data_IF_397320333410
#
_entry.id   IF_397320333410
#
_cell.length_a   1.000
_cell.length_b   1.000
_cell.length_c   1.000
_cell.angle_alpha   90.00
_cell.angle_beta   90.00
_cell.angle_gamma   90.00
#
_symmetry.space_group_name_H-M   'P 1'
#
loop_
_entity.id
_entity.type
_entity.pdbx_description
1 polymer ?
#
# COMPACT_ATOMS: atom_id res chain seq x y z
N UNK A 1 -19.11 -50.14 -8.87
CA UNK A 1 -19.45 -49.80 -10.12
C UNK A 1 -20.36 -49.13 -11.58
N UNK A 2 -20.31 -48.13 -11.51
CA UNK A 2 -21.42 -47.21 -12.37
C UNK A 2 -20.42 -46.48 -12.62
N UNK A 3 -20.18 -46.12 -13.49
CA UNK A 3 -19.07 -44.86 -14.35
C UNK A 3 -19.95 -43.97 -15.12
N UNK A 4 -20.65 -43.13 -14.61
CA UNK A 4 -21.27 -42.14 -15.68
C UNK A 4 -20.74 -40.71 -16.14
N UNK A 5 -20.00 -40.95 -17.32
CA UNK A 5 -19.60 -39.94 -18.26
C UNK A 5 -19.82 -38.99 -18.50
N UNK A 6 -20.06 -37.85 -18.22
CA UNK A 6 -20.89 -36.88 -18.74
C UNK A 6 -20.04 -35.57 -19.81
N UNK A 7 -20.08 -35.31 -20.76
CA UNK A 7 -19.21 -34.51 -21.51
C UNK A 7 -19.15 -32.85 -21.37
N UNK A 8 -17.74 -32.44 -21.68
CA UNK A 8 -17.31 -31.23 -21.58
C UNK A 8 -18.06 -30.30 -22.99
N UNK A 9 -19.08 -29.26 -22.76
CA UNK A 9 -18.69 -29.05 -23.65
C UNK A 9 -17.92 -27.54 -23.91
N UNK A 10 -17.13 -27.50 -25.42
CA UNK A 10 -15.65 -26.44 -25.04
C UNK A 10 -16.50 -25.54 -25.97
N UNK A 11 -16.48 -24.11 -25.10
CA UNK A 11 -17.39 -22.98 -25.45
C UNK A 11 -16.08 -22.00 -26.08
N UNK A 12 -15.57 -21.74 -27.22
CA UNK A 12 -14.89 -21.15 -27.69
C UNK A 12 -14.66 -19.84 -27.42
N UNK A 13 -13.04 -18.95 -26.98
CA UNK A 13 -12.50 -17.68 -26.93
C UNK A 13 -12.71 -16.90 -28.11
N UNK A 14 -13.26 -15.79 -28.48
CA UNK A 14 -13.62 -14.90 -29.93
C UNK A 14 -12.41 -13.78 -29.01
N UNK A 15 -12.00 -13.32 -29.63
CA UNK A 15 -10.78 -13.18 -29.21
C UNK A 15 -10.84 -11.36 -30.39
N UNK A 16 -11.14 -10.36 -29.98
CA UNK A 16 -11.34 -9.17 -30.35
C UNK A 16 -10.15 -8.33 -30.60
N UNK A 17 -9.32 -7.94 -31.82
CA UNK A 17 -8.38 -7.72 -32.31
C UNK A 17 -8.63 -6.42 -33.38
N UNK A 18 -8.15 -5.15 -32.75
CA UNK A 18 -8.59 -4.30 -33.19
C UNK A 18 -7.57 -3.12 -33.23
N UNK A 19 -7.06 -3.21 -34.87
CA UNK A 19 -6.05 -1.87 -35.35
C UNK A 19 -6.56 -1.56 -36.63
N UNK A 20 -5.59 -0.60 -37.34
CA UNK A 20 -6.20 1.07 -37.08
C UNK A 20 -6.61 1.50 -38.51
N UNK A 21 -7.05 3.01 -37.69
CA UNK A 21 -7.11 4.13 -38.19
C UNK A 21 -6.85 4.35 -40.50
N UNK A 22 -8.09 4.90 -40.81
CA UNK A 22 -7.88 5.71 -41.78
C UNK A 22 -8.87 7.01 -41.36
N UNK A 23 -7.89 8.31 -41.85
CA UNK A 23 -8.57 9.87 -42.52
C UNK A 23 -7.20 10.62 -42.75
N UNK A 24 -7.04 10.30 -44.35
CA UNK A 24 -6.67 11.47 -45.01
C UNK A 24 -6.62 13.08 -44.76
N UNK A 25 -6.22 13.83 -45.44
CA UNK A 25 -5.17 14.22 -46.25
C UNK A 25 -4.77 15.81 -45.88
N UNK A 26 -2.92 16.25 -46.53
CA UNK A 26 -2.76 17.14 -47.26
C UNK A 26 -3.36 18.49 -46.57
N UNK A 27 -2.05 19.70 -46.78
CA UNK A 27 -0.94 19.43 -47.47
C UNK A 27 -0.71 20.92 -46.69
N UNK A 28 0.97 21.59 -46.75
CA UNK A 28 2.40 21.57 -48.00
C UNK A 28 2.70 23.25 -47.58
N UNK A 29 3.93 23.68 -47.12
CA UNK A 29 3.83 24.93 -47.81
C UNK A 29 5.40 25.44 -46.74
N UNK A 30 6.49 24.73 -47.04
CA UNK A 30 8.04 25.28 -47.19
C UNK A 30 7.91 27.15 -46.63
N UNK A 31 9.31 27.66 -46.60
CA UNK A 31 10.58 27.56 -45.65
C UNK A 31 11.52 28.79 -45.68
N UNK A 32 12.45 28.83 -45.01
CA UNK A 32 13.31 29.52 -44.91
C UNK A 32 14.08 30.94 -43.54
N UNK A 33 14.90 30.47 -42.66
CA UNK A 33 15.68 31.02 -42.47
C UNK A 33 15.81 32.30 -41.57
N UNK A 34 16.64 33.02 -40.14
CA UNK A 34 17.58 33.57 -40.05
C UNK A 34 17.41 33.61 -38.78
N UNK A 35 18.66 33.07 -37.43
CA UNK A 35 19.61 33.84 -37.04
C UNK A 35 19.63 34.56 -36.07
N UNK A 36 20.49 33.37 -34.56
CA UNK A 36 21.48 34.31 -33.87
C UNK A 36 20.67 34.87 -32.86
N UNK A 37 20.81 33.93 -31.32
CA UNK A 37 21.46 34.48 -30.19
C UNK A 37 20.90 34.54 -28.88
N UNK A 38 21.73 33.88 -28.25
CA UNK A 38 21.78 34.25 -26.62
C UNK A 38 20.45 33.31 -25.67
N UNK A 39 21.10 32.34 -25.14
CA UNK A 39 20.72 32.11 -23.56
C UNK A 39 19.23 32.33 -22.92
N UNK A 40 19.12 31.71 -22.50
CA UNK A 40 18.27 31.11 -21.48
C UNK A 40 18.27 30.03 -21.12
N UNK A 41 19.09 29.32 -20.57
CA UNK A 41 18.76 28.05 -19.72
C UNK A 41 17.56 28.13 -18.93
N UNK A 42 16.34 28.22 -19.15
CA UNK A 42 15.07 27.90 -18.00
C UNK A 42 15.41 26.28 -17.52
N UNK A 43 16.55 26.09 -16.73
CA UNK A 43 15.75 25.06 -15.50
C UNK A 43 14.93 25.03 -15.43
N UNK A 44 14.18 24.15 -15.48
CA UNK A 44 12.69 24.40 -14.60
C UNK A 44 13.41 24.15 -12.93
N UNK A 45 12.94 24.93 -12.05
CA UNK A 45 13.47 25.02 -10.73
C UNK A 45 12.46 23.49 -10.19
N UNK A 46 13.51 22.29 -10.30
CA UNK A 46 12.76 21.31 -9.80
C UNK A 46 12.72 21.86 -8.21
N UNK A 47 11.26 22.23 -7.62
CA UNK A 47 10.37 22.02 -6.71
C UNK A 47 10.13 20.40 -6.43
N UNK A 48 11.35 20.03 -6.14
CA UNK A 48 11.25 18.45 -5.56
C UNK A 48 11.46 18.77 -3.77
N UNK A 49 10.62 19.21 -3.58
CA UNK A 49 10.19 19.14 -2.13
C UNK A 49 11.13 17.46 -1.34
N UNK A 50 11.98 17.57 -1.37
CA UNK A 50 12.37 15.71 -0.65
C UNK A 50 11.10 15.89 0.35
N UNK A 51 10.41 14.61 0.10
CA UNK A 51 9.34 14.32 0.90
C UNK A 51 10.22 13.39 1.80
N UNK A 52 10.61 13.70 3.16
CA UNK A 52 11.16 13.07 3.80
C UNK A 52 10.30 12.27 5.05
N UNK A 53 10.44 12.03 6.00
CA UNK A 53 9.73 11.20 7.29
C UNK A 53 8.62 12.04 7.51
N UNK A 54 9.21 13.84 7.57
CA UNK A 54 8.93 15.06 8.01
C UNK A 54 7.57 15.36 7.93
N UNK A 55 6.84 14.77 6.70
CA UNK A 55 5.64 14.77 5.98
C UNK A 55 4.65 13.93 6.32
N UNK A 56 4.82 12.77 6.76
CA UNK A 56 3.91 11.71 7.65
C UNK A 56 3.16 12.73 8.50
N UNK A 57 2.14 12.81 8.98
CA UNK A 57 1.74 12.68 10.22
C UNK A 57 1.59 12.39 11.37
N UNK A 58 1.93 12.46 12.49
CA UNK A 58 2.76 11.55 14.07
C UNK A 58 1.00 11.37 14.93
N UNK A 59 1.04 10.38 15.00
CA UNK A 59 0.23 10.33 15.82
C UNK A 59 0.85 9.47 17.41
N UNK A 60 -0.03 10.39 18.31
CA UNK A 60 1.16 9.83 19.73
C UNK A 60 -0.24 8.87 20.27
N UNK A 61 0.80 7.87 21.22
CA UNK A 61 -0.12 6.34 21.83
C UNK A 61 -0.63 7.31 23.20
N UNK A 62 -2.00 6.29 23.56
CA UNK A 62 -2.55 4.91 22.33
C UNK A 62 -2.93 5.37 21.26
N UNK A 63 -3.22 4.16 20.20
CA UNK A 63 -3.73 4.87 19.23
C UNK A 63 -4.51 3.36 18.77
N UNK A 64 -5.48 3.03 18.38
CA UNK A 64 -6.26 2.26 17.67
C UNK A 64 -6.47 2.39 16.23
N UNK A 65 -5.79 0.98 15.43
CA UNK A 65 -6.18 0.98 14.06
C UNK A 65 -6.93 0.10 13.53
N UNK A 66 -8.00 0.92 13.29
CA UNK A 66 -8.68 -0.10 12.72
C UNK A 66 -9.50 0.07 11.12
N UNK A 67 -8.68 0.46 10.50
CA UNK A 67 -8.73 0.76 8.96
C UNK A 67 -9.37 -0.11 8.43
N UNK A 68 -10.47 0.14 7.66
CA UNK A 68 -11.13 -0.94 6.84
C UNK A 68 -12.10 0.12 5.58
N UNK A 69 -12.73 -0.60 4.67
CA UNK A 69 -12.85 -0.02 3.56
C UNK A 69 -14.14 1.02 3.64
N UNK A 70 -14.97 1.04 4.75
CA UNK A 70 -15.54 1.65 5.35
C UNK A 70 -14.85 3.55 5.63
N UNK A 71 -13.84 3.73 6.55
CA UNK A 71 -13.20 4.65 7.02
C UNK A 71 -12.22 4.39 6.22
N UNK A 72 -11.34 4.10 5.08
CA UNK A 72 -9.95 4.44 4.97
C UNK A 72 -10.29 5.41 3.73
N UNK A 73 -9.07 6.47 3.78
CA UNK A 73 -8.87 7.69 2.97
C UNK A 73 -8.18 7.64 2.61
N UNK A 74 -7.19 7.83 1.63
CA UNK A 74 -5.77 7.47 1.12
C UNK A 74 -5.59 9.27 1.33
N UNK A 75 -4.26 9.37 2.07
CA UNK A 75 -4.06 10.59 2.44
C UNK A 75 -3.97 11.30 0.89
N UNK A 76 -4.09 12.48 1.08
CA UNK A 76 -4.20 13.66 -0.33
C UNK A 76 -3.18 13.82 -0.95
N UNK A 77 -1.74 13.52 -0.11
CA UNK A 77 -0.83 13.82 -0.89
C UNK A 77 0.43 12.55 -0.10
N UNK A 78 -0.16 11.83 -1.37
CA UNK A 78 1.19 10.53 -1.25
C UNK A 78 2.36 10.72 -1.35
N UNK A 79 3.35 9.98 -0.88
CA UNK A 79 4.61 10.07 -0.64
C UNK A 79 5.38 8.88 -1.42
N UNK A 80 5.19 8.75 -2.89
CA UNK A 80 6.00 7.62 -3.70
C UNK A 80 7.34 7.69 -3.61
N UNK A 81 7.91 8.57 -3.36
CA UNK A 81 9.42 8.69 -3.04
C UNK A 81 9.81 7.67 -2.14
N UNK A 82 9.49 7.81 -0.87
CA UNK A 82 9.40 7.15 0.29
C UNK A 82 9.14 5.64 -0.19
N UNK A 83 7.83 5.73 -0.67
CA UNK A 83 7.50 4.14 -0.64
C UNK A 83 8.62 3.58 -1.60
N UNK A 84 8.90 4.23 -2.55
CA UNK A 84 10.06 3.60 -3.66
C UNK A 84 11.57 3.61 -2.48
N UNK A 85 11.93 4.22 -1.87
CA UNK A 85 13.13 4.17 -1.10
C UNK A 85 12.83 2.99 -0.01
N UNK A 86 11.78 2.48 0.35
CA UNK A 86 11.87 1.91 1.74
C UNK A 86 11.49 0.23 1.00
N UNK A 87 11.44 0.48 -0.91
CA UNK A 87 10.97 -0.80 -1.37
C UNK A 87 9.74 -1.50 -0.75
N UNK A 88 8.86 -0.94 -0.29
CA UNK A 88 7.75 -1.36 0.13
C UNK A 88 6.79 -2.60 -1.23
N UNK A 89 6.86 -2.16 -2.43
CA UNK A 89 7.05 -3.56 -3.42
C UNK A 89 7.53 -4.85 -3.35
N UNK A 90 9.02 -4.50 -3.14
CA UNK A 90 9.63 -6.07 -2.47
C UNK A 90 9.35 -6.81 -1.28
N UNK A 91 9.19 -6.11 -0.22
CA UNK A 91 8.83 -6.08 1.21
C UNK A 91 7.30 -7.20 1.32
N UNK A 92 6.46 -6.45 0.47
CA UNK A 92 5.37 -7.26 0.59
C UNK A 92 4.85 -7.31 -0.57
N UNK A 93 5.04 -8.71 -1.18
CA UNK A 93 4.58 -9.19 -2.45
C UNK A 93 3.12 -9.24 -2.67
N UNK A 94 2.77 -9.04 -4.17
CA UNK A 94 1.27 -9.17 -4.24
C UNK A 94 0.26 -7.49 -4.04
N UNK A 95 1.08 -7.18 -2.92
CA UNK A 95 0.31 -5.59 -3.02
C UNK A 95 0.41 -4.34 -3.56
N UNK A 96 -0.55 -3.46 -3.93
CA UNK A 96 -0.43 -2.21 -4.37
C UNK A 96 -1.46 -1.07 -3.79
N UNK A 97 -0.90 0.08 -4.24
CA UNK A 97 -1.80 1.46 -3.86
C UNK A 97 -1.55 1.26 -2.22
N UNK A 98 -0.18 1.28 -2.40
CA UNK A 98 0.34 1.76 -0.81
C UNK A 98 0.03 3.27 -0.57
N UNK A 99 0.12 3.17 0.91
CA UNK A 99 -0.49 4.74 1.53
C UNK A 99 -0.07 4.62 2.84
N UNK A 100 1.65 5.62 2.88
CA UNK A 100 1.91 6.01 4.66
C UNK A 100 1.07 6.47 5.07
N UNK A 101 0.32 6.11 6.19
CA UNK A 101 -0.82 6.95 6.86
C UNK A 101 -0.59 8.00 7.78
N UNK A 102 0.47 7.37 8.79
CA UNK A 102 0.70 7.85 10.00
C UNK A 102 2.25 7.51 10.40
N UNK A 103 3.11 8.33 11.36
CA UNK A 103 4.44 7.73 12.03
C UNK A 103 4.22 7.34 14.11
N UNK A 104 4.90 6.93 14.12
CA UNK A 104 4.86 6.38 15.83
C UNK A 104 6.02 6.79 15.85
N UNK A 105 5.92 8.31 17.53
CA UNK A 105 7.55 8.37 17.79
C UNK A 105 8.54 6.75 19.05
N UNK A 106 8.05 5.82 18.48
CA UNK A 106 8.59 5.01 19.41
C UNK A 106 9.69 4.52 19.49
N UNK A 107 10.67 5.36 18.79
CA UNK A 107 12.24 5.19 19.41
C UNK A 107 13.00 6.07 17.98
N UNK A 108 14.36 6.90 18.57
CA UNK A 108 15.09 7.68 17.50
C UNK A 108 16.20 6.75 17.23
N UNK A 109 16.25 5.22 17.41
CA UNK A 109 16.92 4.07 16.31
C UNK A 109 16.61 3.65 15.41
N UNK A 110 15.32 4.05 15.01
CA UNK A 110 14.82 3.60 13.96
C UNK A 110 13.23 4.60 13.54
N UNK A 111 12.31 4.47 12.45
CA UNK A 111 11.13 4.94 12.18
C UNK A 111 9.89 3.72 12.56
N UNK A 112 8.87 4.25 12.94
CA UNK A 112 7.94 3.09 12.77
C UNK A 112 7.23 4.06 12.27
N UNK A 113 6.62 3.51 11.19
CA UNK A 113 4.93 3.74 10.00
C UNK A 113 4.24 3.11 10.01
N UNK A 114 2.73 3.34 9.88
CA UNK A 114 1.87 2.48 9.49
C UNK A 114 1.30 3.04 8.43
N UNK A 115 1.06 1.46 6.99
CA UNK A 115 0.72 1.23 5.78
C UNK A 115 -0.24 0.99 5.45
N UNK A 116 -1.49 1.95 4.31
CA UNK A 116 -2.30 0.53 4.18
C UNK A 116 -1.89 0.29 2.76
N UNK A 117 -2.34 -0.63 2.18
CA UNK A 117 -2.25 -1.57 0.39
C UNK A 117 -3.19 -2.33 0.60
N UNK A 118 -3.57 -2.43 -1.02
CA UNK A 118 -4.56 -3.74 -1.26
C UNK A 118 -3.59 -5.14 -1.30
N UNK A 119 -4.85 -5.73 -1.73
CA UNK A 119 -4.07 -7.16 -1.35
C UNK A 119 -5.42 -7.35 -2.72
N UNK A 120 -5.08 -7.52 -3.94
CA UNK A 120 -6.26 -7.85 -4.86
C UNK A 120 -7.22 -6.73 -4.62
N UNK A 121 -8.20 -6.99 -5.17
CA UNK A 121 -9.69 -6.69 -4.93
C UNK A 121 -10.62 -5.94 -3.62
N UNK A 122 -10.64 -7.35 -2.74
CA UNK A 122 -11.19 -7.64 -2.03
C UNK A 122 -10.58 -7.25 -0.45
N UNK A 123 -9.27 -7.47 -0.33
CA UNK A 123 -8.94 -7.12 1.18
C UNK A 123 -7.49 -5.75 0.88
N UNK A 124 -8.10 -5.24 2.07
CA UNK A 124 -8.04 -3.58 2.58
C UNK A 124 -6.44 -4.06 3.76
N UNK A 125 -5.19 -4.04 3.38
CA UNK A 125 -4.40 -4.34 4.90
C UNK A 125 -3.65 -3.18 5.07
N UNK A 126 -3.66 -3.02 6.47
CA UNK A 126 -2.65 -1.77 7.37
C UNK A 126 -1.65 -2.67 7.95
N UNK A 127 0.01 -2.79 7.81
CA UNK A 127 0.88 -3.24 8.72
C UNK A 127 1.45 -1.95 9.21
N UNK A 128 2.36 -2.14 10.44
CA UNK A 128 2.82 -1.37 11.06
C UNK A 128 4.62 -2.02 10.89
N UNK A 129 5.39 -1.03 10.01
CA UNK A 129 6.49 -1.26 9.72
C UNK A 129 7.73 -0.63 10.73
N UNK A 130 8.66 -1.13 11.33
CA UNK A 130 9.89 -0.27 11.87
C UNK A 130 10.99 -0.51 10.52
N UNK A 131 11.69 0.55 10.04
CA UNK A 131 12.32 1.34 8.92
C UNK A 131 13.55 1.91 9.98
N UNK A 132 15.13 1.38 9.06
CA UNK A 132 16.61 1.83 9.73
C UNK A 132 16.43 3.10 9.49
N UNK A 133 17.54 3.76 9.65
CA UNK A 133 18.25 5.28 9.16
C UNK A 133 18.64 5.03 7.60
N UNK A 134 18.71 3.65 6.80
CA UNK A 134 19.18 3.50 5.71
C UNK A 134 17.80 3.31 4.82
N UNK A 135 16.44 3.74 5.07
CA UNK A 135 15.41 2.96 4.56
C UNK A 135 14.98 1.49 4.39
N UNK A 136 15.85 0.76 5.17
CA UNK A 136 15.48 -0.44 5.55
C UNK A 136 14.76 -1.13 5.96
N UNK A 137 13.34 -1.88 5.53
CA UNK A 137 12.39 -2.33 6.59
C UNK A 137 13.31 -3.24 7.63
N UNK A 138 12.85 -3.26 8.98
CA UNK A 138 13.68 -4.28 10.26
C UNK A 138 12.73 -5.30 10.35
N UNK A 139 11.44 -4.70 10.22
CA UNK A 139 10.27 -5.80 10.85
C UNK A 139 9.04 -5.08 10.34
N UNK A 140 7.79 -5.64 10.07
CA UNK A 140 6.36 -5.93 9.74
C UNK A 140 5.67 -6.67 10.05
N UNK A 141 4.43 -5.55 10.76
CA UNK A 141 3.26 -6.21 11.65
C UNK A 141 1.98 -5.75 11.23
N UNK A 142 1.06 -7.05 10.85
CA UNK A 142 -0.26 -6.48 10.35
C UNK A 142 -1.13 -6.10 11.65
N UNK A 143 -1.36 -4.78 11.66
CA UNK A 143 -2.40 -3.99 12.92
C UNK A 143 -3.52 -3.85 12.46
N UNK A 144 -4.10 -3.94 11.17
CA UNK A 144 -5.78 -3.74 10.75
C UNK A 144 -5.79 -4.24 8.86
N UNK A 145 -7.08 -5.62 9.06
CA UNK A 145 -7.75 -5.87 7.83
C UNK A 145 -8.50 -5.80 7.83
N UNK A 146 -9.28 -5.49 6.69
CA UNK A 146 -10.81 -5.73 5.95
C UNK A 146 -10.33 -6.80 4.76
N UNK A 147 -11.59 -7.57 4.83
CA UNK A 147 -11.99 -8.86 3.54
C UNK A 147 -14.06 -7.87 3.31
N UNK A 148 -13.76 -7.92 2.02
CA UNK A 148 -15.18 -7.21 1.39
C UNK A 148 -15.73 -8.26 0.82
N UNK A 149 -15.28 -9.41 0.32
CA UNK A 149 -15.77 -10.85 -0.61
C UNK A 149 -17.40 -11.36 0.19
N UNK A 150 -16.96 -11.53 1.12
CA UNK A 150 -17.83 -12.16 2.72
C UNK A 150 -18.16 -11.00 3.80
N UNK A 151 -16.91 -10.20 3.81
CA UNK A 151 -17.13 -9.75 5.34
C UNK A 151 -16.65 -10.77 6.06
N UNK A 152 -15.85 -11.68 5.74
CA UNK A 152 -15.76 -12.67 6.79
C UNK A 152 -14.69 -12.56 7.79
N UNK A 153 -13.29 -11.54 7.41
CA UNK A 153 -12.26 -11.48 8.05
C UNK A 153 -12.13 -10.11 8.79
N UNK A 154 -11.77 -9.89 9.69
CA UNK A 154 -11.40 -8.39 9.97
C UNK A 154 -9.95 -8.34 11.18
N UNK A 155 -9.18 -7.18 11.39
CA UNK A 155 -8.56 -7.52 12.36
C UNK A 155 -7.90 -5.81 12.50
N UNK A 156 -8.05 -5.64 14.04
CA UNK A 156 -7.97 -4.48 14.87
C UNK A 156 -7.48 -4.17 15.49
N UNK A 157 -6.43 -2.80 15.95
CA UNK A 157 -5.25 -3.15 16.86
C UNK A 157 -5.10 -1.96 17.56
N UNK A 158 -5.13 -2.21 19.18
CA UNK A 158 -4.82 -1.11 19.86
C UNK A 158 -2.93 -1.39 20.48
N UNK A 159 -2.13 0.16 19.53
CA UNK A 159 -0.78 0.40 19.86
C UNK A 159 -0.67 1.02 21.24
N UNK A 160 -0.35 0.97 22.23
CA UNK A 160 0.38 1.57 23.24
C UNK A 160 1.57 1.20 23.36
N UNK A 161 2.04 2.39 24.70
CA UNK A 161 3.24 2.21 25.07
C UNK A 161 3.94 0.61 25.42
N UNK A 162 5.02 -0.16 25.17
CA UNK A 162 5.45 -1.39 24.86
C UNK A 162 4.62 -2.56 24.97
N UNK A 163 3.03 -2.56 24.54
CA UNK A 163 2.04 -3.48 23.95
C UNK A 163 1.60 -3.59 22.45
N UNK A 164 1.78 -3.87 22.31
CA UNK A 164 0.39 -3.97 20.98
C UNK A 164 -0.88 -5.31 21.36
N UNK A 165 -1.99 -4.70 21.37
CA UNK A 165 -2.82 -6.05 21.15
C UNK A 165 -3.26 -5.87 19.82
N UNK A 166 -3.62 -6.70 19.17
CA UNK A 166 -4.56 -7.36 17.77
C UNK A 166 -5.87 -8.02 18.26
N UNK A 167 -6.58 -7.83 17.54
CA UNK A 167 -7.61 -8.75 17.68
C UNK A 167 -7.81 -9.43 16.36
N UNK A 168 -7.61 -10.27 16.08
CA UNK A 168 -8.41 -10.73 14.85
C UNK A 168 -10.09 -12.03 14.63
N UNK A 169 -11.12 -11.22 13.85
CA UNK A 169 -11.98 -11.50 13.84
C UNK A 169 -12.33 -12.52 12.67
N UNK A 170 -13.79 -13.36 13.37
CA UNK A 170 -13.87 -14.27 12.20
C UNK A 170 -15.48 -14.21 12.30
N UNK A 171 -15.88 -14.09 11.04
CA UNK A 171 -17.62 -13.64 11.09
C UNK A 171 -18.11 -14.49 10.10
N UNK A 172 -17.36 -15.77 9.70
CA UNK A 172 -17.79 -16.99 8.83
C UNK A 172 -19.30 -17.41 9.85
N UNK A 173 -19.10 -17.57 11.20
CA UNK A 173 -20.43 -18.16 11.81
C UNK A 173 -21.59 -17.41 12.34
N UNK A 174 -22.12 -17.97 12.84
CA UNK A 174 -23.36 -17.13 13.63
C UNK A 174 -22.87 -16.25 14.53
N UNK A 175 -22.34 -16.85 15.57
CA UNK A 175 -21.62 -16.43 16.68
C UNK A 175 -19.94 -15.80 16.28
N UNK A 176 -19.63 -14.52 16.10
CA UNK A 176 -18.25 -14.03 15.55
C UNK A 176 -17.32 -14.59 16.38
N UNK A 177 -16.29 -15.05 16.19
CA UNK A 177 -14.98 -15.73 17.11
C UNK A 177 -13.96 -14.70 16.71
N UNK A 178 -12.96 -14.64 17.64
CA UNK A 178 -11.66 -13.79 17.73
C UNK A 178 -10.80 -14.68 18.45
N UNK A 179 -9.75 -14.16 18.06
CA UNK A 179 -8.09 -14.45 18.09
C UNK A 179 -7.33 -13.19 18.91
N UNK A 180 -6.80 -13.12 20.04
CA UNK A 180 -5.99 -12.11 20.49
C UNK A 180 -4.44 -12.58 20.69
N UNK A 181 -3.94 -11.25 19.88
CA UNK A 181 -2.12 -11.63 19.74
C UNK A 181 -1.62 -10.24 20.56
N UNK A 182 -0.97 -10.94 21.42
CA UNK A 182 -0.08 -9.65 22.01
C UNK A 182 1.38 -9.34 21.61
N UNK A 183 1.80 -8.36 21.03
CA UNK A 183 3.19 -8.00 20.99
C UNK A 183 3.94 -6.93 21.50
N UNK A 184 5.15 -7.01 21.89
CA UNK A 184 5.88 -6.39 22.19
C UNK A 184 6.82 -5.45 20.61
N UNK A 185 7.55 -3.82 20.88
CA UNK A 185 8.14 -3.44 19.91
C UNK A 185 9.33 -3.58 21.14
N UNK A 186 10.54 -4.24 20.14
CA UNK A 186 12.05 -4.06 20.93
C UNK A 186 12.88 -3.36 20.49
N UNK A 187 14.05 -2.79 21.26
CA UNK A 187 14.83 -1.85 20.94
C UNK A 187 15.84 -1.80 19.73
N UNK A 188 15.79 -3.22 19.14
CA UNK A 188 16.09 -3.66 17.84
C UNK A 188 15.49 -3.26 16.73
N UNK A 189 13.89 -2.85 17.18
CA UNK A 189 13.08 -2.70 15.69
C UNK A 189 12.09 -3.57 15.58
N UNK A 190 12.77 -4.89 16.45
CA UNK A 190 11.66 -6.22 15.86
C UNK A 190 10.23 -6.28 16.46
N UNK A 191 9.29 -7.00 16.41
CA UNK A 191 7.92 -7.16 17.05
C UNK A 191 8.56 -8.61 17.32
N UNK A 192 8.03 -8.60 19.08
CA UNK A 192 7.87 -10.04 19.59
C UNK A 192 6.76 -10.27 20.09
N UNK A 193 5.66 -11.38 19.54
CA UNK A 193 4.49 -11.73 20.61
C UNK A 193 5.33 -12.31 21.61
N UNK A 194 4.03 -12.22 22.53
CA UNK A 194 4.08 -12.35 23.96
C UNK A 194 2.81 -13.65 24.52
N UNK A 195 3.42 -14.38 24.75
CA UNK A 195 2.21 -15.15 25.04
C UNK A 195 1.93 -15.43 26.78
#
# INVERSE_FOLDING_TARGET
>A
MKTILFAIPFVLLYSCNSKPENKKDLSAGDSISSAVSADTISKPVSDTKDLTWASIPVKQLPVTDSTNFDNYKPATKQNPELIKKINLKKAIEDATDFNINYSIPFSEKFETVVVTYHKGEMELCTSMLTVDKNYKIIDILPVAYDEVAESAFRKISTIEKGKITIEDWNYMQEEPTKETHIYTLQENGKFKEVK
#
